data_IF_667452194847
#
_entry.id   IF_667452194847
#
_cell.length_a   1.000
_cell.length_b   1.000
_cell.length_c   1.000
_cell.angle_alpha   90.00
_cell.angle_beta   90.00
_cell.angle_gamma   90.00
#
_symmetry.space_group_name_H-M   'P 1'
#
loop_
_entity.id
_entity.type
_entity.pdbx_description
1 polymer ?
#
# COMPACT_ATOMS: atom_id res chain seq x y z
N UNK A 1 -34.63 -4.83 15.81
CA UNK A 1 -34.16 -3.90 15.19
C UNK A 1 -32.45 -3.85 15.20
N UNK A 2 -32.12 -4.23 15.89
CA UNK A 2 -30.58 -4.39 16.35
C UNK A 2 -29.57 -5.43 15.53
N UNK A 3 -30.09 -6.50 14.77
CA UNK A 3 -29.46 -7.07 13.90
C UNK A 3 -28.88 -6.55 12.89
N UNK A 4 -29.71 -5.66 12.09
CA UNK A 4 -28.71 -5.16 10.65
C UNK A 4 -28.06 -4.05 11.09
N UNK A 5 -28.32 -3.30 12.31
CA UNK A 5 -27.03 -2.39 12.21
C UNK A 5 -25.54 -3.17 12.93
N UNK A 6 -25.73 -3.96 13.54
CA UNK A 6 -24.69 -4.97 13.40
C UNK A 6 -24.02 -5.64 12.42
N UNK A 7 -24.50 -5.78 11.45
CA UNK A 7 -23.79 -6.18 10.77
C UNK A 7 -23.57 -5.52 9.71
N UNK A 8 -24.39 -4.07 9.45
CA UNK A 8 -24.18 -2.90 8.60
C UNK A 8 -22.65 -2.36 9.02
N UNK A 9 -22.03 -2.10 10.39
CA UNK A 9 -21.05 -2.44 10.86
C UNK A 9 -19.92 -3.02 11.17
N UNK A 10 -20.00 -4.50 10.45
CA UNK A 10 -19.38 -4.99 10.44
C UNK A 10 -18.73 -4.91 8.35
N UNK A 11 -19.82 -5.34 7.60
CA UNK A 11 -19.51 -4.75 6.47
C UNK A 11 -19.27 -3.61 6.81
N UNK A 12 -19.09 -2.75 6.86
CA UNK A 12 -18.48 -1.47 6.88
C UNK A 12 -16.80 -1.61 7.35
N UNK A 13 -16.30 -1.89 8.60
CA UNK A 13 -15.18 -2.45 8.81
C UNK A 13 -14.56 -3.37 7.91
N UNK A 14 -14.77 -4.66 7.40
CA UNK A 14 -14.17 -5.20 6.59
C UNK A 14 -14.37 -4.54 5.55
N UNK A 15 -14.98 -3.78 4.69
CA UNK A 15 -14.53 -3.18 3.38
C UNK A 15 -13.76 -1.72 3.81
N UNK A 16 -13.98 -1.41 5.04
CA UNK A 16 -12.62 -0.49 5.33
C UNK A 16 -11.03 -1.50 5.34
N UNK A 17 -10.99 -2.35 5.97
CA UNK A 17 -10.00 -3.49 5.72
C UNK A 17 -9.46 -3.95 4.87
N UNK A 18 -10.29 -3.96 3.45
CA UNK A 18 -10.08 -4.36 2.07
C UNK A 18 -9.53 -3.62 1.64
N UNK A 19 -9.72 -1.86 1.52
CA UNK A 19 -9.93 -1.20 0.81
C UNK A 19 -8.04 -0.67 1.41
N UNK A 20 -7.77 -0.73 2.48
CA UNK A 20 -6.96 -0.37 3.34
C UNK A 20 -5.48 -1.51 2.49
N UNK A 21 -6.07 -2.78 2.83
CA UNK A 21 -5.30 -3.77 2.22
C UNK A 21 -4.80 -3.62 1.31
N UNK A 22 -5.82 -3.16 -0.03
CA UNK A 22 -5.40 -3.09 -1.52
C UNK A 22 -4.54 -1.52 -1.65
N UNK A 23 -4.98 -0.71 -1.10
CA UNK A 23 -3.75 0.53 -0.71
C UNK A 23 -2.53 0.27 -0.70
N UNK A 24 -2.39 -0.47 0.31
CA UNK A 24 -1.27 -1.16 1.09
C UNK A 24 -0.31 -1.92 0.42
N UNK A 25 -1.15 -2.79 -0.56
CA UNK A 25 -0.48 -3.28 -1.73
C UNK A 25 -0.17 -2.58 -2.89
N UNK A 26 -1.09 -2.19 -3.43
CA UNK A 26 -0.63 -0.71 -4.63
C UNK A 26 0.40 0.18 -3.72
N UNK A 27 0.81 0.55 -2.90
CA UNK A 27 1.85 1.53 -2.07
C UNK A 27 3.05 0.56 -2.38
N UNK A 28 3.29 -0.56 -1.83
CA UNK A 28 4.33 -1.32 -1.62
C UNK A 28 4.61 -1.65 -2.72
N UNK A 29 4.10 -2.76 -3.87
CA UNK A 29 3.84 -3.42 -4.39
C UNK A 29 3.90 -2.88 -6.15
N UNK A 30 3.27 -1.73 -6.17
CA UNK A 30 2.97 -1.08 -7.41
C UNK A 30 3.07 0.57 -7.43
N UNK A 31 3.68 1.13 -6.72
CA UNK A 31 4.17 2.08 -6.87
C UNK A 31 4.98 2.86 -6.83
N UNK A 32 4.89 3.76 -8.46
CA UNK A 32 6.41 4.08 -9.07
C UNK A 32 7.03 5.22 -9.28
N UNK A 33 6.50 5.65 -7.88
CA UNK A 33 6.75 7.31 -7.38
C UNK A 33 5.58 8.18 -7.41
N UNK A 34 4.57 7.88 -7.50
CA UNK A 34 3.41 7.84 -7.74
C UNK A 34 3.08 9.07 -6.41
N UNK A 35 2.91 8.44 -5.47
CA UNK A 35 2.70 8.54 -3.48
C UNK A 35 3.52 9.95 -3.52
N UNK A 36 5.25 9.88 -3.47
CA UNK A 36 6.02 10.74 -3.62
C UNK A 36 6.19 11.98 -3.99
N UNK A 37 5.76 11.86 -5.39
CA UNK A 37 5.53 12.80 -6.42
C UNK A 37 5.07 14.49 -6.11
N UNK A 38 3.94 13.86 -5.18
CA UNK A 38 2.91 15.15 -4.61
C UNK A 38 4.29 16.08 -3.92
N UNK A 39 5.42 15.36 -3.05
CA UNK A 39 6.43 16.11 -2.53
C UNK A 39 7.70 16.70 -2.69
N UNK A 40 8.21 15.54 -3.55
CA UNK A 40 9.31 15.48 -4.35
C UNK A 40 9.33 15.94 -5.97
N UNK A 41 8.05 16.01 -6.47
CA UNK A 41 7.66 16.20 -8.19
C UNK A 41 8.25 15.23 -8.48
N UNK A 42 8.25 16.19 -9.90
CA UNK A 42 9.14 14.58 -11.11
C UNK A 42 10.09 13.51 -10.33
N UNK A 43 10.67 13.81 -9.98
CA UNK A 43 11.89 13.02 -9.36
C UNK A 43 11.65 12.07 -8.69
N UNK A 44 10.51 11.78 -8.15
CA UNK A 44 10.14 10.84 -7.79
C UNK A 44 9.88 9.70 -8.47
N UNK A 45 9.50 9.75 -9.53
CA UNK A 45 9.57 8.62 -10.96
C UNK A 45 11.11 8.16 -11.33
N UNK A 46 12.17 8.65 -10.96
CA UNK A 46 13.62 8.28 -11.36
C UNK A 46 14.03 8.25 -10.15
N UNK A 47 13.86 8.60 -9.08
CA UNK A 47 14.44 7.85 -7.25
C UNK A 47 13.80 6.77 -6.96
N UNK A 48 12.37 6.69 -7.13
CA UNK A 48 11.58 5.35 -6.76
C UNK A 48 11.60 4.51 -5.53
N UNK A 49 11.70 5.90 -4.70
CA UNK A 49 12.39 5.72 -3.05
C UNK A 49 11.53 4.40 -2.49
N UNK A 50 10.18 4.09 -2.79
CA UNK A 50 9.21 3.36 -2.10
C UNK A 50 9.54 2.01 -2.70
N UNK A 51 10.28 1.54 -3.84
CA UNK A 51 10.57 0.41 -4.50
C UNK A 51 11.58 0.35 -3.98
N UNK A 52 12.65 0.99 -4.36
CA UNK A 52 14.13 0.74 -3.70
C UNK A 52 14.17 0.57 -2.27
N UNK A 53 13.21 0.68 -1.25
CA UNK A 53 13.16 0.68 -0.20
C UNK A 53 12.16 -0.90 0.08
N UNK A 54 11.33 -1.33 -0.28
CA UNK A 54 10.95 -2.64 -0.13
C UNK A 54 12.15 -3.45 -1.18
N UNK A 55 12.57 -2.99 -2.47
CA UNK A 55 14.06 -3.89 -2.61
C UNK A 55 14.57 -4.46 -1.82
N UNK A 56 15.56 -3.06 -0.75
CA UNK A 56 16.43 -3.78 0.13
C UNK A 56 16.04 -4.35 1.45
N UNK A 57 14.89 -4.31 2.01
CA UNK A 57 13.88 -5.22 3.04
C UNK A 57 13.82 -6.56 2.08
N UNK A 58 13.18 -6.66 1.17
CA UNK A 58 13.75 -8.35 0.40
C UNK A 58 14.93 -8.39 0.47
N UNK A 59 15.99 -8.05 0.16
CA UNK A 59 16.88 -8.31 0.63
C UNK A 59 17.75 -8.80 1.87
N UNK A 60 17.37 -7.80 2.77
CA UNK A 60 17.44 -7.60 4.13
C UNK A 60 16.74 -9.47 4.48
N UNK A 61 15.46 -9.30 4.16
CA UNK A 61 14.80 -10.62 4.82
C UNK A 61 15.36 -12.16 3.99
N UNK A 62 16.43 -11.87 2.97
CA UNK A 62 16.85 -12.97 2.16
C UNK A 62 15.86 -14.04 1.12
N UNK A 63 14.75 -12.95 0.45
CA UNK A 63 14.28 -12.95 -0.42
C UNK A 63 15.16 -12.86 -1.84
N UNK A 64 14.95 -14.04 -2.76
CA UNK A 64 15.28 -13.77 -4.15
C UNK A 64 15.46 -11.96 -4.86
N UNK A 65 15.89 -11.36 -5.46
CA UNK A 65 15.40 -10.74 -6.34
C UNK A 65 15.89 -11.07 -7.73
N UNK A 66 15.88 -10.08 -8.94
CA UNK A 66 16.34 -10.69 -10.28
C UNK A 66 17.67 -10.58 -10.17
#
# INVERSE_FOLDING_TARGET
>A
MQGTTTVKLQTGLLLGLMLFSLFGFYVLALDQGWLLSWFQGPQAFDLNFIHELVHDTRHAAGFPCH
#
